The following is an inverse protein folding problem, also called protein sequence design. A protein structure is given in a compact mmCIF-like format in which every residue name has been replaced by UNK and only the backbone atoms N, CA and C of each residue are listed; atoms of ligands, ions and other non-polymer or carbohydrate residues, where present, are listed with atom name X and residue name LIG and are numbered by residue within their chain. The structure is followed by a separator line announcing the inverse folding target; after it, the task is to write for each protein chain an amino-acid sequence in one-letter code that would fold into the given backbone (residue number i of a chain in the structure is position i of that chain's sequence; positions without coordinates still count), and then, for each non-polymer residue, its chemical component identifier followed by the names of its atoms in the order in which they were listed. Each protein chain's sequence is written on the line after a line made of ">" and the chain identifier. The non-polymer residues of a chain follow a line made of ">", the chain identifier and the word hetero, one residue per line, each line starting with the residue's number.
data_IF_873714062228
#
_entry.id   IF_873714062228
#
_cell.length_a   1.000
_cell.length_b   1.000
_cell.length_c   1.000
_cell.angle_alpha   90.00
_cell.angle_beta   90.00
_cell.angle_gamma   90.00
#
_symmetry.space_group_name_H-M   'P 1'
#
loop_
_entity.id
_entity.type
_entity.pdbx_description
1 polymer ?
#
# COMPACT_ATOMS: atom_id res chain seq x y z
N UNK A 1 15.69 20.62 -5.78
CA UNK A 1 16.67 20.30 -4.51
C UNK A 1 16.35 21.81 -3.64
N UNK A 2 15.90 21.31 -2.30
CA UNK A 2 15.15 22.38 -1.66
C UNK A 2 16.21 23.51 -0.91
N UNK A 3 16.61 24.47 -1.56
CA UNK A 3 17.81 25.01 -0.67
C UNK A 3 18.19 25.62 0.52
N UNK A 4 17.19 25.03 1.00
CA UNK A 4 16.95 25.37 2.26
C UNK A 4 17.23 24.21 3.80
N UNK A 5 17.10 22.83 2.76
CA UNK A 5 17.44 22.03 4.14
C UNK A 5 19.16 20.95 3.58
N UNK A 6 20.11 21.51 3.96
CA UNK A 6 21.50 21.33 4.13
C UNK A 6 21.30 19.74 4.80
N UNK A 7 21.68 18.55 3.36
CA UNK A 7 21.44 17.79 2.90
C UNK A 7 22.94 17.12 3.70
N UNK A 8 22.85 16.24 4.61
CA UNK A 8 24.39 15.35 5.46
C UNK A 8 24.18 14.11 4.25
N UNK A 9 25.13 14.21 4.06
CA UNK A 9 25.85 12.41 2.51
C UNK A 9 25.68 11.58 2.86
N UNK A 10 25.35 11.44 4.20
CA UNK A 10 25.26 9.85 4.87
C UNK A 10 24.07 9.40 4.69
N UNK A 11 24.16 8.13 4.41
CA UNK A 11 23.26 6.80 4.60
C UNK A 11 22.24 7.32 5.32
N UNK A 12 20.77 6.89 5.34
CA UNK A 12 19.83 6.80 6.44
C UNK A 12 20.21 5.67 7.42
N UNK A 13 19.99 5.56 9.11
CA UNK A 13 19.89 5.23 9.76
C UNK A 13 19.23 4.22 10.22
N UNK A 14 18.94 3.22 11.07
CA UNK A 14 17.87 2.27 11.20
C UNK A 14 16.85 3.72 11.98
N UNK A 15 17.42 4.23 12.94
CA UNK A 15 16.92 5.32 13.38
C UNK A 15 15.92 6.27 13.43
N UNK A 16 16.59 6.75 11.73
CA UNK A 16 16.04 7.52 10.88
C UNK A 16 14.76 6.96 10.61
N UNK A 17 14.81 5.71 9.67
CA UNK A 17 13.77 5.05 8.99
C UNK A 17 12.64 4.60 10.12
N UNK A 18 13.05 4.71 11.63
CA UNK A 18 12.26 4.55 13.14
C UNK A 18 11.22 5.65 12.82
N UNK A 19 12.20 6.93 12.37
CA UNK A 19 11.48 8.18 12.65
C UNK A 19 10.76 8.60 11.74
N UNK A 20 10.88 8.17 10.43
CA UNK A 20 10.34 8.54 9.35
C UNK A 20 8.71 7.91 9.64
N UNK A 21 8.89 6.31 10.04
CA UNK A 21 7.35 5.71 10.25
C UNK A 21 6.46 6.90 11.47
N UNK A 22 7.40 6.65 12.78
CA UNK A 22 7.05 7.47 13.18
C UNK A 22 6.14 9.30 12.90
N UNK A 23 6.91 9.33 12.31
CA UNK A 23 6.56 10.95 11.75
C UNK A 23 4.87 10.82 10.45
N UNK A 24 5.43 9.62 10.00
CA UNK A 24 4.27 9.20 8.25
C UNK A 24 3.35 8.69 9.43
N UNK A 25 2.94 8.50 10.64
CA UNK A 25 2.11 7.72 11.71
C UNK A 25 1.33 9.45 11.92
N UNK A 26 2.29 10.09 12.47
CA UNK A 26 1.68 11.50 12.86
C UNK A 26 1.18 12.51 12.02
N UNK A 27 1.15 11.94 10.52
CA UNK A 27 0.29 13.00 9.54
C UNK A 27 2.02 13.77 8.80
N UNK A 28 2.86 14.08 9.23
CA UNK A 28 3.97 14.91 9.06
C UNK A 28 4.54 14.81 7.73
N UNK A 29 4.55 15.97 7.27
CA UNK A 29 4.81 16.24 5.72
C UNK A 29 6.23 15.95 5.23
N UNK A 30 6.71 15.59 4.39
CA UNK A 30 8.18 14.94 3.79
C UNK A 30 8.84 16.02 4.18
N UNK A 31 8.58 17.23 3.78
CA UNK A 31 9.43 18.35 4.21
C UNK A 31 10.03 18.99 5.92
N UNK A 32 8.79 18.28 6.54
CA UNK A 32 9.19 18.78 7.98
C UNK A 32 9.94 17.31 8.46
N UNK A 33 9.74 16.18 8.01
CA UNK A 33 10.72 15.06 8.20
C UNK A 33 12.00 15.27 7.62
N UNK A 34 12.32 15.96 6.55
CA UNK A 34 13.15 16.01 6.04
C UNK A 34 14.09 17.54 6.58
N UNK A 35 13.48 18.14 7.38
CA UNK A 35 14.00 19.27 7.90
C UNK A 35 14.73 18.36 9.30
N UNK A 36 14.08 17.71 9.71
CA UNK A 36 14.46 16.92 11.56
C UNK A 36 15.44 16.27 10.54
N UNK A 37 15.73 15.10 10.20
CA UNK A 37 17.04 14.58 9.76
C UNK A 37 18.06 15.15 8.71
N UNK A 38 17.73 16.16 8.74
CA UNK A 38 18.64 16.84 7.77
C UNK A 38 18.99 16.31 6.26
N UNK A 39 18.00 15.06 5.57
CA UNK A 39 17.88 14.85 4.63
C UNK A 39 16.86 15.30 3.42
N UNK A 40 17.40 15.72 1.94
CA UNK A 40 16.90 15.96 1.07
C UNK A 40 15.40 15.18 1.57
N UNK A 41 13.95 15.93 0.77
CA UNK A 41 12.75 14.89 1.00
C UNK A 41 12.56 14.07 -0.35
N UNK A 42 13.24 14.33 -1.34
CA UNK A 42 13.49 12.94 -2.29
C UNK A 42 14.09 11.87 -1.79
N UNK A 43 15.18 11.65 -0.88
CA UNK A 43 15.28 10.49 -0.08
C UNK A 43 14.92 9.82 0.68
N UNK A 44 13.78 10.86 1.51
CA UNK A 44 12.59 9.86 2.32
C UNK A 44 11.45 9.90 1.49
N UNK A 45 11.44 10.34 0.36
CA UNK A 45 10.43 9.85 -0.64
C UNK A 45 10.93 8.51 -1.13
N UNK A 46 12.08 8.30 -1.48
CA UNK A 46 13.00 7.16 -2.39
C UNK A 46 12.53 6.06 -1.39
N UNK A 47 12.75 6.36 0.20
CA UNK A 47 12.85 4.85 1.11
C UNK A 47 11.60 4.44 1.38
N UNK A 48 10.70 5.20 1.54
CA UNK A 48 9.28 5.34 1.75
C UNK A 48 8.70 4.24 0.20
N UNK A 49 9.18 4.68 -0.53
CA UNK A 49 8.42 3.97 -1.77
C UNK A 49 9.25 2.50 -2.41
N UNK A 50 10.38 2.62 -1.71
CA UNK A 50 11.21 1.23 -1.65
C UNK A 50 10.73 0.07 -0.68
N UNK A 51 10.44 0.63 0.62
CA UNK A 51 9.74 0.19 1.51
C UNK A 51 8.29 -0.18 2.04
N UNK A 52 7.77 0.52 1.52
CA UNK A 52 6.02 0.51 1.69
C UNK A 52 5.90 -1.23 1.13
N UNK A 53 4.66 -1.55 1.98
CA UNK A 53 3.96 -3.09 1.38
C UNK A 53 3.17 -2.28 0.27
N UNK A 54 3.41 -3.24 -1.08
CA UNK A 54 2.28 -3.22 -1.74
C UNK A 54 0.87 -2.64 -1.43
N UNK A 55 -0.16 -2.58 -2.00
CA UNK A 55 -1.18 -2.53 -2.21
C UNK A 55 -2.20 -3.31 -1.70
N UNK A 56 -1.67 -4.82 -1.80
CA UNK A 56 -2.15 -6.20 -1.41
C UNK A 56 -2.96 -5.93 0.03
N UNK A 57 -2.32 -5.57 0.86
CA UNK A 57 -3.20 -5.94 2.16
C UNK A 57 -4.28 -5.24 2.67
N UNK A 58 -5.13 -5.19 2.06
CA UNK A 58 -6.81 -5.04 2.34
C UNK A 58 -7.42 -6.14 2.56
N UNK A 59 -6.99 -6.81 4.08
CA UNK A 59 -7.90 -7.82 3.71
C UNK A 59 -9.43 -7.40 4.15
N UNK A 60 -10.05 -7.30 3.24
CA UNK A 60 -11.40 -6.88 3.25
C UNK A 60 -12.17 -7.15 4.24
N UNK A 61 -13.03 -5.96 5.15
CA UNK A 61 -13.99 -6.23 6.09
C UNK A 61 -14.96 -6.90 5.36
N UNK A 62 -15.77 -7.62 6.80
CA UNK A 62 -16.52 -8.82 6.60
C UNK A 62 -17.97 -9.07 5.37
N UNK A 63 -17.64 -10.23 4.84
CA UNK A 63 -19.05 -10.26 3.38
C UNK A 63 -18.15 -10.31 2.28
N UNK A 64 -17.18 -10.92 2.15
CA UNK A 64 -16.18 -11.21 0.60
C UNK A 64 -14.87 -10.23 0.64
N UNK A 65 -14.01 -10.97 1.98
CA UNK A 65 -12.37 -10.48 1.95
C UNK A 65 -11.48 -10.43 0.74
N UNK A 66 -12.32 -11.37 0.05
CA UNK A 66 -11.22 -11.76 -1.47
C UNK A 66 -11.63 -11.38 -2.88
N UNK A 67 -12.55 -10.57 -3.08
CA UNK A 67 -13.03 -9.62 -4.33
C UNK A 67 -12.32 -8.13 -3.72
N UNK A 68 -11.79 -8.06 -4.56
CA UNK A 68 -10.96 -7.01 -4.93
C UNK A 68 -11.27 -5.49 -5.73
N UNK A 69 -12.63 -5.78 -6.40
CA UNK A 69 -13.29 -5.12 -7.42
C UNK A 69 -13.83 -3.58 -6.58
N UNK A 70 -13.64 -2.70 -7.20
CA UNK A 70 -14.04 -1.43 -7.00
C UNK A 70 -15.47 -1.53 -6.81
N UNK A 71 -16.08 -2.02 -7.84
CA UNK A 71 -17.19 -2.62 -7.83
C UNK A 71 -18.41 -3.57 -7.32
N UNK A 72 -17.62 -4.04 -6.35
CA UNK A 72 -18.00 -5.30 -5.43
C UNK A 72 -19.00 -5.14 -4.69
N UNK A 73 -19.47 -4.12 -4.05
CA UNK A 73 -20.93 -3.34 -3.50
C UNK A 73 -22.15 -3.55 -4.30
N UNK A 74 -21.64 -3.19 -5.35
CA UNK A 74 -23.44 -2.73 -6.43
C UNK A 74 -23.18 -3.38 -7.74
N UNK A 75 -22.22 -4.00 -7.96
CA UNK A 75 -22.54 -5.08 -9.44
C UNK A 75 -23.59 -5.91 -9.87
N UNK A 76 -24.35 -5.78 -10.24
CA UNK A 76 -25.65 -6.72 -10.35
C UNK A 76 -25.17 -8.05 -12.03
N UNK A 77 -23.73 -7.83 -12.26
CA UNK A 77 -23.74 -8.90 -13.18
C UNK A 77 -23.70 -10.39 -12.69
N UNK A 78 -23.92 -11.33 -12.94
CA UNK A 78 -23.68 -12.84 -12.98
C UNK A 78 -22.79 -13.23 -14.30
N UNK A 79 -22.58 -14.51 -13.73
CA UNK A 79 -21.62 -15.21 -15.08
C UNK A 79 -20.59 -14.50 -15.34
N UNK A 80 -20.02 -13.99 -14.07
CA UNK A 80 -18.61 -12.82 -14.28
C UNK A 80 -17.56 -13.94 -14.30
N UNK A 81 -17.36 -15.45 -13.90
CA UNK A 81 -16.15 -15.94 -14.39
C UNK A 81 -16.17 -17.06 -15.85
N UNK A 82 -16.85 -16.59 -16.69
CA UNK A 82 -17.30 -17.12 -18.07
C UNK A 82 -17.30 -18.60 -18.06
N UNK A 83 -18.06 -19.25 -17.32
CA UNK A 83 -18.30 -20.49 -17.41
C UNK A 83 -18.93 -21.35 -18.26
N UNK A 84 -19.05 -21.85 -19.37
CA UNK A 84 -19.85 -22.53 -20.67
C UNK A 84 -21.62 -22.77 -19.50
N UNK A 85 -21.60 -23.68 -19.15
CA UNK A 85 -22.83 -23.15 -18.34
C UNK A 85 -22.92 -21.80 -17.03
N UNK A 86 -23.93 -21.30 -17.68
CA UNK A 86 -24.39 -20.27 -16.92
C UNK A 86 -24.13 -20.17 -15.52
N UNK A 87 -23.23 -19.42 -15.13
CA UNK A 87 -22.79 -19.56 -13.39
C UNK A 87 -23.93 -17.89 -13.02
N UNK A 88 -24.88 -18.72 -12.15
CA UNK A 88 -26.10 -17.70 -11.34
C UNK A 88 -25.36 -16.81 -10.37
N UNK A 89 -24.31 -17.27 -10.06
CA UNK A 89 -23.22 -16.37 -9.17
C UNK A 89 -23.37 -15.14 -9.46
N UNK A 90 -23.77 -14.27 -8.43
CA UNK A 90 -23.36 -12.76 -8.66
C UNK A 90 -22.08 -12.13 -8.53
N UNK A 91 -21.39 -11.75 -9.67
CA UNK A 91 -19.82 -11.23 -9.65
C UNK A 91 -19.31 -10.37 -7.88
N UNK A 92 -20.39 -9.83 -7.56
CA UNK A 92 -19.97 -9.10 -6.08
C UNK A 92 -19.95 -10.48 -4.81
N UNK A 93 -20.18 -11.44 -4.97
CA UNK A 93 -19.54 -12.97 -4.61
C UNK A 93 -19.11 -14.19 -5.35
N UNK A 94 -18.88 -13.93 -6.43
CA UNK A 94 -17.90 -14.92 -7.72
C UNK A 94 -16.34 -14.78 -6.69
N UNK A 95 -16.40 -16.14 -6.87
CA UNK A 95 -14.91 -16.18 -5.73
C UNK A 95 -13.64 -15.94 -6.73
N UNK A 96 -13.56 -16.21 -8.51
CA UNK A 96 -12.43 -15.91 -8.98
C UNK A 96 -12.82 -14.79 -9.64
N UNK A 97 -13.75 -13.85 -9.24
CA UNK A 97 -13.91 -12.51 -9.90
C UNK A 97 -12.33 -11.54 -10.47
N UNK A 98 -11.43 -11.01 -9.45
CA UNK A 98 -10.37 -10.84 -10.14
C UNK A 98 -9.58 -11.55 -10.72
N UNK A 99 -10.00 -12.74 -11.14
CA UNK A 99 -9.12 -13.04 -12.47
C UNK A 99 -10.08 -13.07 -13.93
N UNK A 100 -11.01 -13.54 -13.71
CA UNK A 100 -11.82 -13.77 -14.61
C UNK A 100 -13.19 -12.73 -15.28
N UNK A 101 -13.60 -11.72 -13.93
CA UNK A 101 -14.47 -10.71 -15.01
C UNK A 101 -14.07 -10.12 -15.88
N UNK A 102 -14.28 -9.54 -16.97
CA UNK A 102 -13.77 -8.77 -17.76
C UNK A 102 -13.94 -7.38 -17.36
N UNK A 103 -14.84 -6.67 -16.30
CA UNK A 103 -14.81 -5.74 -16.47
C UNK A 103 -14.10 -5.61 -14.64
N UNK A 104 -13.25 -6.41 -14.07
CA UNK A 104 -12.64 -6.64 -12.98
C UNK A 104 -11.61 -5.40 -13.13
N UNK A 105 -11.93 -4.18 -12.06
CA UNK A 105 -11.15 -3.25 -11.84
C UNK A 105 -10.76 -2.92 -10.00
N UNK A 106 -9.58 -3.48 -9.92
CA UNK A 106 -8.68 -3.51 -8.50
C UNK A 106 -9.11 -2.21 -8.18
N UNK A 107 -9.42 -2.46 -7.17
CA UNK A 107 -9.33 -1.63 -5.77
C UNK A 107 -8.47 -1.05 -5.46
N UNK A 108 -7.96 0.36 -5.31
CA UNK A 108 -6.70 1.05 -5.04
C UNK A 108 -7.08 2.06 -4.23
N UNK A 109 -5.83 2.74 -3.57
CA UNK A 109 -5.99 3.93 -2.43
C UNK A 109 -5.47 5.08 -3.29
N UNK A 110 -6.24 6.15 -3.79
CA UNK A 110 -5.67 7.32 -4.34
C UNK A 110 -4.53 8.13 -3.46
N UNK A 111 -4.21 7.34 -2.44
CA UNK A 111 -3.42 8.33 -1.85
C UNK A 111 -2.20 7.62 -1.88
N UNK A 112 -1.71 6.63 -2.13
CA UNK A 112 -0.99 6.23 -2.85
C UNK A 112 -0.24 6.71 -4.00
N UNK A 113 -1.11 7.33 -5.23
CA UNK A 113 -0.20 8.65 -5.79
C UNK A 113 0.41 10.07 -5.50
N UNK A 114 -0.15 10.31 -4.14
CA UNK A 114 -0.11 11.38 -3.83
C UNK A 114 1.26 11.14 -2.36
N UNK A 115 2.10 11.87 -2.29
CA UNK A 115 3.11 12.60 -1.02
C UNK A 115 2.07 12.47 0.07
N UNK A 116 1.93 11.76 1.15
CA UNK A 116 3.44 10.77 1.02
C UNK A 116 3.38 9.59 1.07
N UNK A 117 2.69 9.07 0.06
CA UNK A 117 2.61 7.29 -0.79
C UNK A 117 2.35 6.53 0.19
N UNK A 118 1.38 6.85 1.75
CA UNK A 118 1.19 5.62 2.18
C UNK A 118 -0.53 5.82 2.76
N UNK A 119 -0.87 5.27 3.22
CA UNK A 119 -2.59 5.36 3.44
C UNK A 119 -2.68 5.68 5.11
N UNK A 120 -2.00 5.95 5.79
CA UNK A 120 -1.56 6.53 7.58
C UNK A 120 -2.83 7.55 7.73
N UNK A 121 -3.34 8.51 6.73
CA UNK A 121 -4.00 9.32 6.73
C UNK A 121 -5.34 9.43 6.04
N UNK A 122 -5.98 7.77 5.72
CA UNK A 122 -6.98 7.88 4.65
C UNK A 122 -8.26 7.76 6.17
N UNK A 123 -9.50 9.11 5.68
CA UNK A 123 -10.37 8.29 6.60
C UNK A 123 -11.26 6.97 6.72
N UNK A 124 -11.13 6.29 5.04
CA UNK A 124 -11.58 4.77 5.43
C UNK A 124 -10.73 4.08 6.65
N UNK A 125 -9.32 4.29 7.19
CA UNK A 125 -9.11 3.34 7.87
C UNK A 125 -10.05 2.85 8.89
N UNK A 126 -11.19 3.36 9.21
CA UNK A 126 -11.81 2.53 10.50
C UNK A 126 -11.69 0.92 10.14
N UNK A 127 -12.11 0.88 8.75
CA UNK A 127 -12.78 -0.55 7.93
C UNK A 127 -11.63 -1.28 7.62
N UNK A 128 -10.49 -1.03 7.54
CA UNK A 128 -9.31 -1.41 6.58
C UNK A 128 -8.49 -1.21 7.15
N UNK A 129 -7.44 -2.20 7.37
CA UNK A 129 -6.25 -2.02 7.73
C UNK A 129 -5.63 -2.34 6.28
N UNK A 130 -5.17 -0.81 6.15
CA UNK A 130 -4.54 -0.27 4.99
C UNK A 130 -3.17 -0.36 5.02
N UNK A 131 -2.33 -0.46 3.98
CA UNK A 131 -0.61 -0.51 4.13
C UNK A 131 -0.83 0.61 5.55
N UNK A 132 -0.36 -0.25 6.39
CA UNK A 132 0.49 1.28 6.99
C UNK A 132 1.85 0.54 6.73
N UNK A 133 2.78 1.96 7.09
CA UNK A 133 4.28 1.99 6.98
C UNK A 133 5.12 0.82 8.53
N UNK A 134 4.43 0.23 8.34
CA UNK A 134 4.96 -0.70 9.59
C UNK A 134 5.45 -1.67 8.99
N UNK A 135 5.86 -1.72 7.91
CA UNK A 135 6.62 -2.69 6.88
C UNK A 135 8.53 -2.05 7.08
N UNK A 136 8.44 -1.07 7.10
CA UNK A 136 10.12 -0.40 7.23
C UNK A 136 10.61 -0.85 8.57
N UNK A 137 9.95 -1.39 9.42
CA UNK A 137 10.16 -2.10 10.66
C UNK A 137 10.28 -3.56 10.55
N UNK A 138 9.48 -4.08 9.19
CA UNK A 138 9.53 -5.48 9.46
C UNK A 138 10.51 -5.78 8.66
N UNK A 139 11.10 -5.15 7.77
CA UNK A 139 12.41 -5.27 6.42
C UNK A 139 13.24 -4.93 7.02
N UNK A 140 13.44 -4.59 8.17
CA UNK A 140 14.48 -3.85 9.03
C UNK A 140 15.13 -4.62 9.51
N UNK A 141 13.81 -5.52 10.41
CA UNK A 141 13.98 -7.08 11.32
C UNK A 141 14.20 -7.92 10.36
N UNK A 142 14.26 -8.24 9.18
CA UNK A 142 14.35 -9.39 7.99
C UNK A 142 15.80 -9.23 7.66
N UNK A 143 15.97 -8.04 7.40
CA UNK A 143 17.52 -7.79 6.78
C UNK A 143 18.71 -8.49 7.58
N UNK A 144 18.58 -8.57 9.13
CA UNK A 144 19.12 -9.62 9.27
C UNK A 144 19.27 -10.95 9.38
N UNK A 145 18.01 -12.01 8.51
CA UNK A 145 18.01 -13.14 8.51
C UNK A 145 17.60 -13.24 6.89
N UNK A 146 18.76 -13.92 6.35
CA UNK A 146 18.53 -13.85 4.96
C UNK A 146 17.45 -14.79 4.45
N UNK A 147 16.36 -14.05 4.01
CA UNK A 147 15.14 -14.72 3.40
C UNK A 147 14.16 -13.65 2.77
N UNK A 148 14.96 -13.12 1.92
CA UNK A 148 14.00 -12.54 0.93
C UNK A 148 12.12 -13.29 0.70
N UNK A 149 11.52 -12.84 1.13
CA UNK A 149 10.47 -13.16 0.80
C UNK A 149 9.95 -12.29 -0.57
N UNK A 150 10.61 -12.73 -1.69
CA UNK A 150 10.43 -12.59 -2.75
C UNK A 150 8.84 -13.08 -2.92
N UNK A 151 8.07 -11.42 -3.15
CA UNK A 151 6.22 -11.36 -3.30
C UNK A 151 6.84 -11.51 -5.17
N UNK A 152 6.46 -12.46 -5.91
CA UNK A 152 6.06 -12.48 -7.01
C UNK A 152 5.88 -11.01 -7.90
N UNK A 153 5.84 -10.03 -8.24
CA UNK A 153 4.83 -9.32 -8.93
C UNK A 153 4.62 -9.85 -10.55
N UNK A 154 3.23 -9.16 -10.97
CA UNK A 154 2.90 -10.06 -12.00
C UNK A 154 3.87 -9.52 -13.56
N UNK A 155 4.15 -11.05 -14.11
CA UNK A 155 4.41 -11.09 -15.36
C UNK A 155 3.41 -10.14 -16.57
#
# INVERSE_FOLDING_TARGET
>A
MSKYIPGNQKHLTLEDCKYIEKSLNAGCSFKDIARYLCKDPTTISKEIRLHRLSDWYHKGCFNNAHNFCVHRYHCKKVNACGKIILCGVKCTTCPTCNQTCPDFVKERCNQLDKAPYVCNGCPKAITARLPTNTAMMLFLLTANTKNVFHIPGPV
#
